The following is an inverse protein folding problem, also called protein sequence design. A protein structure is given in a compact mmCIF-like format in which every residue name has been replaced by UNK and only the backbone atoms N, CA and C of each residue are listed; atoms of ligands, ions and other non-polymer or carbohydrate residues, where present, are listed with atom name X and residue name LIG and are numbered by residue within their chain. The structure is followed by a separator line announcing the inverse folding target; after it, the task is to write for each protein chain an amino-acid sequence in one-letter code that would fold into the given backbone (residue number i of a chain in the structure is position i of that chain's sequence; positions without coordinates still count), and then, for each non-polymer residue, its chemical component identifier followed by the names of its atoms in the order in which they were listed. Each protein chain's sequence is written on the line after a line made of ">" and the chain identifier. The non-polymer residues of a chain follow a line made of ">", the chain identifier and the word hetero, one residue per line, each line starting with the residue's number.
data_IF_947882215617
#
_entry.id   IF_947882215617
#
_cell.length_a   1.000
_cell.length_b   1.000
_cell.length_c   1.000
_cell.angle_alpha   90.00
_cell.angle_beta   90.00
_cell.angle_gamma   90.00
#
_symmetry.space_group_name_H-M   'P 1'
#
loop_
_entity.id
_entity.type
_entity.pdbx_description
1 polymer ?
#
# COMPACT_ATOMS: atom_id res chain seq x y z
N UNK A 1 -30.18 -35.12 -27.15
CA UNK A 1 -28.61 -35.27 -25.90
C UNK A 1 -28.49 -33.94 -25.84
N UNK A 2 -28.62 -33.43 -24.27
CA UNK A 2 -27.84 -32.41 -23.96
C UNK A 2 -26.76 -32.29 -23.15
N UNK A 3 -25.57 -31.80 -23.71
CA UNK A 3 -23.91 -31.81 -22.78
C UNK A 3 -23.84 -30.89 -21.58
N UNK A 4 -24.07 -30.77 -20.41
CA UNK A 4 -23.49 -30.22 -19.24
C UNK A 4 -23.20 -31.17 -18.62
N UNK A 5 -21.70 -30.84 -18.37
CA UNK A 5 -21.02 -31.06 -16.68
C UNK A 5 -20.38 -30.05 -16.54
N UNK A 6 -20.64 -29.69 -15.05
CA UNK A 6 -20.30 -28.56 -14.55
C UNK A 6 -18.98 -28.44 -14.21
N UNK A 7 -17.87 -27.26 -14.35
CA UNK A 7 -16.84 -26.64 -13.81
C UNK A 7 -17.22 -26.02 -13.07
N UNK A 8 -17.64 -26.74 -12.00
CA UNK A 8 -17.46 -26.16 -10.00
C UNK A 8 -15.90 -25.56 -10.16
N UNK A 9 -15.04 -24.73 -10.45
CA UNK A 9 -13.82 -23.84 -10.23
C UNK A 9 -13.96 -23.14 -8.91
N UNK A 10 -13.86 -23.76 -7.34
CA UNK A 10 -13.38 -23.59 -6.24
C UNK A 10 -13.17 -22.22 -6.24
N UNK A 11 -13.71 -21.35 -5.25
CA UNK A 11 -12.73 -20.95 -3.97
C UNK A 11 -11.91 -20.60 -4.18
N UNK A 12 -11.50 -19.32 -4.89
CA UNK A 12 -10.59 -18.48 -3.93
C UNK A 12 -10.82 -17.22 -3.41
N UNK A 13 -11.03 -17.93 -1.83
CA UNK A 13 -10.61 -17.44 -0.52
C UNK A 13 -9.07 -17.35 -0.83
N UNK A 14 -9.01 -15.69 -0.65
CA UNK A 14 -7.62 -15.84 -0.51
C UNK A 14 -8.17 -15.37 1.51
N UNK A 15 -7.05 -16.60 1.54
CA UNK A 15 -6.98 -17.05 3.01
C UNK A 15 -6.13 -15.96 4.10
N UNK A 16 -6.98 -14.79 4.37
CA UNK A 16 -7.26 -13.87 5.33
C UNK A 16 -8.21 -14.32 6.81
N UNK A 17 -7.68 -15.82 7.36
CA UNK A 17 -7.95 -16.23 8.49
C UNK A 17 -7.88 -14.84 9.43
N UNK A 18 -7.86 -15.17 10.57
CA UNK A 18 -7.89 -14.37 11.68
C UNK A 18 -6.07 -13.88 12.05
N UNK A 19 -5.54 -13.46 11.77
CA UNK A 19 -3.99 -12.49 11.82
C UNK A 19 -4.29 -11.08 10.97
N UNK A 20 -5.23 -10.48 10.39
CA UNK A 20 -4.90 -9.79 9.11
C UNK A 20 -5.39 -8.65 9.65
N UNK A 21 -6.32 -8.81 10.93
CA UNK A 21 -6.45 -7.13 11.95
C UNK A 21 -5.62 -6.78 12.81
N UNK A 22 -4.50 -7.45 12.81
CA UNK A 22 -3.63 -6.74 13.79
C UNK A 22 -2.61 -5.96 13.40
N UNK A 23 -1.62 -5.98 12.25
CA UNK A 23 -1.51 -5.64 11.07
C UNK A 23 -1.51 -4.06 10.64
N UNK A 24 -1.36 -3.02 11.16
CA UNK A 24 -1.58 -1.63 10.79
C UNK A 24 -0.39 -1.46 9.66
N UNK A 25 -0.94 -1.05 8.22
CA UNK A 25 -0.26 -0.51 7.39
C UNK A 25 -0.32 0.36 7.31
N UNK A 26 1.10 1.49 7.53
CA UNK A 26 1.09 3.20 7.29
C UNK A 26 2.14 3.99 5.99
N UNK A 27 1.99 4.97 5.53
CA UNK A 27 3.04 5.96 5.34
C UNK A 27 3.38 6.41 5.69
N UNK A 28 5.07 6.81 5.83
CA UNK A 28 5.63 7.60 6.32
C UNK A 28 6.14 8.40 5.17
N UNK A 29 6.06 10.17 5.25
CA UNK A 29 6.98 10.44 3.70
C UNK A 29 8.24 11.56 4.49
N UNK A 30 9.12 11.41 3.60
CA UNK A 30 10.64 12.04 3.60
C UNK A 30 10.68 12.79 2.73
N UNK A 31 11.61 13.84 2.77
CA UNK A 31 12.23 14.70 1.53
C UNK A 31 13.98 13.98 1.54
N UNK A 32 13.98 14.35 0.24
CA UNK A 32 15.28 14.19 -0.10
C UNK A 32 16.77 14.15 1.20
N UNK A 33 16.24 15.20 1.73
CA UNK A 33 17.11 15.32 3.05
C UNK A 33 17.20 14.58 4.37
N UNK A 34 16.43 13.50 4.32
CA UNK A 34 15.57 12.51 5.32
C UNK A 34 15.03 13.32 5.92
N UNK A 35 14.39 14.18 6.02
CA UNK A 35 13.65 14.93 7.17
C UNK A 35 12.20 14.68 6.49
N UNK A 36 11.35 14.01 7.63
CA UNK A 36 10.19 13.77 8.12
C UNK A 36 9.14 14.95 6.99
N UNK A 37 8.36 15.11 6.51
CA UNK A 37 7.17 15.57 6.05
C UNK A 37 5.94 15.02 6.13
N UNK A 38 4.90 16.30 6.27
CA UNK A 38 3.26 16.30 6.55
C UNK A 38 3.24 16.12 4.88
N UNK A 39 2.71 15.03 4.33
CA UNK A 39 2.35 14.73 2.78
C UNK A 39 1.18 16.00 2.62
N UNK A 40 0.88 16.55 1.09
CA UNK A 40 -0.82 17.00 0.74
C UNK A 40 -1.43 15.86 1.06
N UNK A 41 -1.67 14.86 0.84
CA UNK A 41 -2.73 13.48 1.53
C UNK A 41 -2.32 12.73 2.41
N UNK A 42 -3.25 12.85 3.36
CA UNK A 42 -2.82 11.84 4.58
C UNK A 42 -3.49 10.51 3.90
N UNK A 43 -2.21 9.68 4.18
CA UNK A 43 -2.73 8.25 4.38
C UNK A 43 -3.92 7.66 5.41
N UNK A 44 -4.46 6.67 5.48
CA UNK A 44 -5.37 6.09 6.18
C UNK A 44 -4.43 4.91 6.29
N UNK A 45 -4.74 4.44 7.52
CA UNK A 45 -4.39 3.15 7.92
C UNK A 45 -4.72 1.79 7.46
N UNK A 46 -4.00 1.22 6.87
CA UNK A 46 -4.88 -0.13 5.64
C UNK A 46 -4.62 -1.31 6.40
N UNK A 47 -5.25 -2.21 6.29
CA UNK A 47 -5.55 -3.51 7.01
C UNK A 47 -4.69 -4.53 5.70
N UNK A 48 -3.98 -4.06 5.07
CA UNK A 48 -3.33 -4.92 4.19
C UNK A 48 -2.13 -4.38 3.21
N UNK A 49 -1.01 -4.61 2.83
CA UNK A 49 0.25 -3.92 1.93
C UNK A 49 -0.62 -3.93 1.08
N UNK A 50 -1.11 -4.26 0.01
CA UNK A 50 -2.04 -4.58 -0.98
C UNK A 50 -2.72 -2.99 -1.48
N UNK A 51 -3.60 -2.95 -0.74
CA UNK A 51 -3.82 -1.17 -0.33
C UNK A 51 -3.66 -0.55 0.21
N UNK A 52 -2.54 -0.08 0.57
CA UNK A 52 -1.93 0.63 1.04
C UNK A 52 -0.76 0.95 -0.42
N UNK A 53 -0.10 -0.28 -1.06
CA UNK A 53 0.24 0.00 -2.30
C UNK A 53 -0.40 0.80 -3.57
N UNK A 54 -2.00 0.26 -3.58
CA UNK A 54 -3.17 0.75 -4.31
C UNK A 54 -3.18 2.12 -4.25
N UNK A 55 -3.13 3.08 -2.83
CA UNK A 55 -3.54 3.99 -1.90
C UNK A 55 -2.12 4.94 -2.87
N UNK A 56 -0.60 4.62 -2.93
CA UNK A 56 0.16 5.18 -3.19
C UNK A 56 0.03 5.44 -4.50
N UNK A 57 -0.20 4.72 -5.37
CA UNK A 57 -0.16 4.39 -6.80
C UNK A 57 -1.18 5.56 -7.38
N UNK A 58 -2.22 5.92 -6.27
CA UNK A 58 -3.14 7.23 -7.12
C UNK A 58 -2.65 8.20 -6.30
N UNK A 59 -2.43 8.64 -5.26
CA UNK A 59 -1.74 9.59 -4.84
C UNK A 59 -0.85 9.99 -4.65
N UNK A 60 0.29 9.63 -5.45
CA UNK A 60 2.50 9.59 -5.33
C UNK A 60 2.02 10.69 -6.06
N UNK A 61 1.51 11.85 -7.19
CA UNK A 61 1.97 13.03 -7.39
C UNK A 61 1.31 14.03 -6.51
N UNK A 62 0.34 13.94 -5.76
CA UNK A 62 0.07 14.98 -4.77
C UNK A 62 0.72 15.03 -3.78
N UNK A 63 0.82 13.63 -3.21
CA UNK A 63 2.74 13.26 -2.06
C UNK A 63 3.45 14.55 -2.55
N UNK A 64 4.49 13.90 -4.02
CA UNK A 64 5.59 14.72 -4.38
C UNK A 64 5.16 16.31 -4.31
N UNK A 65 3.85 16.55 -5.49
CA UNK A 65 3.71 17.96 -4.70
C UNK A 65 3.69 18.55 -3.54
N UNK A 66 3.36 18.00 -2.45
CA UNK A 66 3.37 18.65 -0.84
C UNK A 66 4.78 18.28 -0.81
N UNK A 67 5.61 18.00 -1.37
CA UNK A 67 7.10 17.96 -0.94
C UNK A 67 7.67 16.86 0.06
N UNK A 68 6.84 15.40 -0.54
CA UNK A 68 7.54 14.28 -0.17
C UNK A 68 8.68 13.73 -0.97
N UNK A 69 9.33 13.34 -0.93
CA UNK A 69 10.65 12.64 -2.37
C UNK A 69 10.56 11.15 -1.91
N UNK A 70 10.61 11.30 -0.81
CA UNK A 70 10.69 9.41 -0.61
C UNK A 70 9.78 8.95 0.69
N UNK A 71 9.39 7.95 0.37
CA UNK A 71 8.23 6.93 1.24
C UNK A 71 9.16 5.93 1.95
N UNK A 72 8.21 5.28 2.95
CA UNK A 72 8.61 4.09 3.72
C UNK A 72 7.14 3.87 4.06
N UNK A 73 6.84 2.21 3.93
CA UNK A 73 5.84 1.41 4.57
C UNK A 73 6.33 1.33 5.91
N UNK A 74 5.48 1.10 6.56
CA UNK A 74 5.39 0.81 8.28
C UNK A 74 4.13 -0.59 7.93
N UNK A 75 4.76 -1.73 8.68
CA UNK A 75 3.80 -2.46 9.48
C UNK A 75 3.65 -2.43 11.13
N UNK A 76 2.41 -1.86 10.99
CA UNK A 76 2.33 -1.38 12.93
C UNK A 76 3.09 0.06 13.31
N UNK A 77 4.25 -0.62 13.10
CA UNK A 77 5.50 0.26 14.18
C UNK A 77 6.84 -0.40 13.15
N UNK A 78 7.19 -1.20 12.49
CA UNK A 78 8.12 -1.48 11.95
C UNK A 78 8.21 -1.38 10.83
N UNK A 79 9.23 -0.94 10.04
CA UNK A 79 9.63 0.23 8.47
C UNK A 79 9.94 -1.95 7.74
N UNK A 80 8.85 -1.57 6.80
CA UNK A 80 9.11 -3.11 6.14
C UNK A 80 9.51 -3.15 4.05
N UNK A 81 9.06 -1.57 4.45
CA UNK A 81 9.80 -1.04 2.82
C UNK A 81 9.88 0.53 2.64
N UNK A 82 10.86 0.14 2.21
CA UNK A 82 11.49 1.52 1.47
C UNK A 82 13.16 1.69 2.15
N UNK A 83 13.77 3.36 1.72
CA UNK A 83 13.20 4.24 1.12
C UNK A 83 12.72 4.02 -0.63
N UNK A 84 11.31 4.31 -0.79
CA UNK A 84 11.36 4.50 -2.36
C UNK A 84 11.00 5.96 -2.95
N UNK A 85 11.69 6.38 -4.02
CA UNK A 85 11.55 7.85 -4.20
C UNK A 85 10.03 7.91 -4.77
N UNK A 86 9.44 9.12 -4.47
CA UNK A 86 7.81 9.25 -5.64
C UNK A 86 8.23 10.16 -7.01
N UNK A 87 9.46 9.97 -6.95
CA UNK A 87 10.25 10.56 -8.03
C UNK A 87 9.99 9.20 -9.41
N UNK A 88 8.52 9.49 -10.32
CA UNK A 88 9.03 8.67 -11.33
C UNK A 88 10.28 8.80 -12.42
N UNK A 89 11.30 7.33 -12.34
CA UNK A 89 12.15 7.84 -13.33
C UNK A 89 11.69 8.10 -15.44
N UNK A 90 12.05 9.17 -14.88
CA UNK A 90 11.89 9.65 -16.99
C UNK A 90 12.17 8.79 -17.54
#
# INVERSE_FOLDING_TARGET
>A
MPCAPGYAAGRTEITSGPREADMTWTWRFEKSDGTEVRPAVEPEEFSTQGDAETWLGEHWKELRDGGADQIHLFEDTTAVYGPMSLHAPE
#
